data_IF_870610749737
#
_entry.id   IF_870610749737
#
_cell.length_a   1.000
_cell.length_b   1.000
_cell.length_c   1.000
_cell.angle_alpha   90.00
_cell.angle_beta   90.00
_cell.angle_gamma   90.00
#
_symmetry.space_group_name_H-M   'P 1'
#
loop_
_entity.id
_entity.type
_entity.pdbx_description
1 polymer ?
#
# COMPACT_ATOMS: atom_id res chain seq x y z
N UNK A 1 -0.12 33.61 46.01
CA UNK A 1 -1.47 32.94 45.29
C UNK A 1 -0.92 32.04 44.11
N UNK A 2 -0.99 31.00 44.67
CA UNK A 2 -0.83 29.52 43.72
C UNK A 2 -2.22 29.54 42.61
N UNK A 3 -1.38 30.20 41.42
CA UNK A 3 -3.00 29.38 40.56
C UNK A 3 -2.54 28.24 39.96
N UNK A 4 -3.22 27.51 39.89
CA UNK A 4 -3.77 25.72 39.46
C UNK A 4 -4.28 26.11 38.27
N UNK A 5 -4.21 25.85 37.06
CA UNK A 5 -4.75 25.12 35.62
C UNK A 5 -5.72 25.04 35.91
N UNK A 6 -6.65 25.10 34.42
CA UNK A 6 -7.06 23.83 33.79
C UNK A 6 -6.51 23.22 31.88
N UNK A 7 -6.78 22.14 31.81
CA UNK A 7 -5.79 21.51 31.23
C UNK A 7 -6.06 21.10 29.73
N UNK A 8 -5.57 21.18 29.10
CA UNK A 8 -5.37 21.12 27.58
C UNK A 8 -6.45 19.63 27.18
N UNK A 9 -7.34 20.31 26.03
CA UNK A 9 -8.16 19.42 25.36
C UNK A 9 -7.77 18.28 24.61
N UNK A 10 -8.35 17.01 25.09
CA UNK A 10 -8.11 15.57 24.81
C UNK A 10 -8.83 15.67 23.48
N UNK A 11 -8.31 15.34 22.70
CA UNK A 11 -8.85 14.66 21.15
C UNK A 11 -9.55 13.81 21.67
N UNK A 12 -10.45 13.74 20.93
CA UNK A 12 -11.89 12.80 20.21
C UNK A 12 -11.48 12.09 19.26
N UNK A 13 -11.39 10.71 19.91
CA UNK A 13 -11.49 9.39 19.02
C UNK A 13 -12.44 9.01 18.36
N UNK A 14 -12.97 9.37 17.32
CA UNK A 14 -14.05 9.21 16.76
C UNK A 14 -13.82 7.70 16.56
N UNK A 15 -14.32 6.76 17.07
CA UNK A 15 -15.33 5.59 17.21
C UNK A 15 -16.05 5.76 16.45
N UNK A 16 -16.61 4.74 15.31
CA UNK A 16 -17.72 4.72 14.50
C UNK A 16 -18.34 3.32 15.67
N UNK A 17 -19.94 3.14 15.56
CA UNK A 17 -20.85 2.73 16.19
C UNK A 17 -20.61 1.11 15.33
N UNK A 18 -20.47 0.62 15.75
CA UNK A 18 -20.75 -0.66 14.92
C UNK A 18 -22.09 -1.44 15.19
N UNK A 19 -22.50 -1.11 14.03
CA UNK A 19 -24.52 -1.56 13.74
C UNK A 19 -24.10 -3.03 13.45
N UNK A 20 -24.21 -3.56 14.35
CA UNK A 20 -24.65 -5.02 14.73
C UNK A 20 -26.29 -5.19 13.99
N UNK A 21 -26.46 -5.92 13.07
CA UNK A 21 -27.82 -6.39 12.49
C UNK A 21 -27.63 -7.44 11.87
N UNK A 22 -27.65 -8.99 11.76
CA UNK A 22 -28.17 -10.12 11.10
C UNK A 22 -27.93 -9.99 9.82
N UNK A 23 -27.30 -11.50 9.71
CA UNK A 23 -27.63 -12.22 8.75
C UNK A 23 -26.55 -12.67 7.67
N UNK A 24 -26.18 -13.91 7.57
CA UNK A 24 -26.12 -15.30 6.29
C UNK A 24 -24.82 -14.71 5.99
N UNK A 25 -23.51 -15.59 7.04
CA UNK A 25 -22.69 -16.70 5.99
C UNK A 25 -22.06 -16.28 5.08
N UNK A 26 -20.72 -15.06 5.35
CA UNK A 26 -19.59 -15.37 4.98
C UNK A 26 -18.26 -14.24 5.77
N UNK A 27 -17.51 -15.19 6.47
CA UNK A 27 -16.77 -14.65 7.60
C UNK A 27 -15.44 -13.90 6.36
N UNK A 28 -16.44 -12.53 5.90
CA UNK A 28 -15.76 -11.58 4.70
C UNK A 28 -14.68 -11.19 5.29
N UNK A 29 -13.02 -11.18 5.29
CA UNK A 29 -12.02 -10.46 6.18
C UNK A 29 -12.47 -9.38 5.69
N UNK A 30 -11.68 -8.84 6.97
CA UNK A 30 -12.18 -7.11 7.50
C UNK A 30 -11.17 -6.25 6.38
N UNK A 31 -10.33 -7.25 6.11
CA UNK A 31 -9.62 -6.51 4.40
C UNK A 31 -9.89 -6.52 3.60
N UNK A 32 -11.00 -6.93 2.53
CA UNK A 32 -11.56 -6.91 1.80
C UNK A 32 -12.76 -5.86 1.78
N UNK A 33 -13.72 -5.29 3.27
CA UNK A 33 -14.40 -4.46 3.38
C UNK A 33 -13.94 -3.30 2.97
N UNK A 34 -12.69 -3.03 3.59
CA UNK A 34 -11.61 -2.29 3.30
C UNK A 34 -11.66 -1.50 1.53
N UNK A 35 -11.23 -2.78 1.33
CA UNK A 35 -11.08 -2.68 -0.15
C UNK A 35 -11.97 -2.11 -0.75
N UNK A 36 -13.08 -3.02 -0.76
CA UNK A 36 -14.54 -2.28 -1.44
C UNK A 36 -14.72 -0.70 -0.81
N UNK A 37 -14.90 -0.72 -0.31
CA UNK A 37 -14.92 0.88 0.37
C UNK A 37 -13.76 1.66 -0.75
N UNK A 38 -12.69 1.41 -0.92
CA UNK A 38 -11.58 2.06 -1.13
C UNK A 38 -11.97 2.55 -2.78
N UNK A 39 -12.78 1.66 -3.57
CA UNK A 39 -13.19 1.68 -4.97
C UNK A 39 -14.05 2.87 -4.81
N UNK A 40 -14.73 3.48 -4.04
CA UNK A 40 -15.72 3.91 -3.51
C UNK A 40 -15.32 5.53 -3.35
N UNK A 41 -13.96 5.94 -3.06
CA UNK A 41 -13.89 6.49 -2.87
C UNK A 41 -13.19 7.62 -3.98
N UNK A 42 -13.40 9.19 -3.38
CA UNK A 42 -13.33 10.17 -4.18
C UNK A 42 -12.95 10.98 -3.93
N UNK A 43 -12.50 11.07 -2.93
CA UNK A 43 -11.40 12.00 -2.34
C UNK A 43 -9.95 11.11 -1.81
N UNK A 44 -8.84 11.28 -1.69
CA UNK A 44 -7.93 10.92 -1.84
C UNK A 44 -7.51 10.93 -0.06
N UNK A 45 -7.75 11.66 1.17
CA UNK A 45 -8.09 12.00 2.42
C UNK A 45 -8.16 10.53 2.85
N UNK A 46 -9.76 9.93 2.29
CA UNK A 46 -10.50 9.31 2.77
C UNK A 46 -10.26 7.80 2.10
N UNK A 47 -9.29 7.32 1.02
CA UNK A 47 -8.88 7.04 0.84
C UNK A 47 -7.25 6.44 0.89
N UNK A 48 -6.80 7.57 1.79
CA UNK A 48 -5.63 6.77 2.62
C UNK A 48 -6.05 6.59 3.87
N UNK A 49 -7.48 7.14 4.47
CA UNK A 49 -7.33 6.89 5.44
C UNK A 49 -7.81 5.23 5.19
N UNK A 50 -8.72 4.85 4.89
CA UNK A 50 -8.91 3.06 4.02
C UNK A 50 -7.35 2.39 4.27
N UNK A 51 -6.37 2.63 3.36
CA UNK A 51 -5.46 2.21 3.05
C UNK A 51 -4.82 1.80 4.19
N UNK A 52 -4.90 2.97 4.99
CA UNK A 52 -4.02 2.74 6.88
C UNK A 52 -4.64 1.59 7.53
N UNK A 53 -6.22 1.57 7.38
CA UNK A 53 -7.23 0.53 8.26
C UNK A 53 -7.05 -0.45 7.95
N UNK A 54 -6.62 -0.48 6.24
CA UNK A 54 -6.53 -1.92 5.63
C UNK A 54 -5.19 -2.60 5.78
N UNK A 55 -4.41 -1.68 5.97
CA UNK A 55 -3.05 -2.21 6.26
C UNK A 55 -3.05 -2.90 8.32
N UNK A 56 -3.42 -2.44 8.93
CA UNK A 56 -3.92 -3.03 9.68
C UNK A 56 -3.87 -4.64 9.88
N UNK A 57 -4.80 -5.01 8.95
CA UNK A 57 -5.89 -6.05 8.85
C UNK A 57 -5.06 -7.12 7.86
N UNK A 58 -3.78 -6.77 7.11
CA UNK A 58 -3.33 -7.27 6.37
C UNK A 58 -2.77 -8.93 6.78
N UNK A 59 -2.22 -9.00 8.23
CA UNK A 59 -1.42 -10.23 8.68
C UNK A 59 -2.50 -11.14 8.88
N UNK A 60 -4.00 -10.88 8.46
CA UNK A 60 -5.36 -12.18 8.65
C UNK A 60 -5.68 -12.26 7.33
N UNK A 61 -5.09 -11.85 6.51
CA UNK A 61 -6.05 -12.19 4.90
C UNK A 61 -5.57 -13.25 4.45
N UNK A 62 -6.58 -14.35 4.07
CA UNK A 62 -6.35 -15.17 3.67
C UNK A 62 -5.78 -14.97 2.64
N UNK A 63 -4.95 -15.86 2.07
CA UNK A 63 -3.97 -16.16 0.88
C UNK A 63 -4.96 -16.59 -0.58
N UNK A 64 -6.08 -16.74 -0.37
CA UNK A 64 -6.99 -16.70 -1.18
C UNK A 64 -7.95 -15.56 -1.85
N UNK A 65 -7.86 -14.76 -0.88
CA UNK A 65 -8.39 -12.80 -1.08
C UNK A 65 -6.96 -12.31 -1.55
N UNK A 66 -6.19 -12.18 -1.47
CA UNK A 66 -4.49 -11.82 -2.02
C UNK A 66 -5.07 -11.41 -3.34
N UNK A 67 -5.00 -11.79 -4.21
CA UNK A 67 -5.05 -11.71 -5.79
C UNK A 67 -6.22 -10.56 -6.38
N UNK A 68 -7.09 -10.99 -5.55
CA UNK A 68 -8.31 -9.84 -5.79
C UNK A 68 -7.66 -8.74 -4.97
N UNK A 69 -7.42 -8.70 -3.64
CA UNK A 69 -6.90 -7.28 -3.43
C UNK A 69 -6.12 -6.61 -4.27
N UNK A 70 -4.68 -7.33 -4.24
CA UNK A 70 -3.77 -6.63 -5.47
C UNK A 70 -4.48 -6.18 -6.82
N UNK A 71 -5.31 -6.61 -7.62
CA UNK A 71 -6.35 -6.79 -8.72
C UNK A 71 -6.85 -5.03 -8.35
N UNK A 72 -7.72 -4.97 -7.39
CA UNK A 72 -8.13 -3.53 -6.85
C UNK A 72 -7.40 -2.73 -6.45
N UNK A 73 -6.34 -2.84 -6.03
CA UNK A 73 -5.35 -1.73 -6.01
C UNK A 73 -4.50 -1.85 -6.75
N UNK A 74 -3.88 -2.11 -7.79
CA UNK A 74 -3.44 -1.93 -9.51
C UNK A 74 -4.43 -0.97 -9.81
N UNK A 75 -5.62 -1.36 -10.00
CA UNK A 75 -7.08 -0.22 -10.61
C UNK A 75 -6.91 1.14 -9.59
N UNK A 76 -7.27 0.61 -8.24
CA UNK A 76 -7.64 2.27 -7.67
C UNK A 76 -5.95 3.02 -7.77
N UNK A 77 -4.68 2.41 -7.92
CA UNK A 77 -3.63 3.28 -7.92
C UNK A 77 -3.87 4.24 -9.22
N UNK A 78 -4.15 3.41 -10.95
CA UNK A 78 -4.36 3.91 -11.79
C UNK A 78 -5.02 5.06 -11.98
N UNK A 79 -6.18 5.14 -11.57
CA UNK A 79 -7.23 6.33 -11.05
C UNK A 79 -6.50 7.43 -10.23
N UNK A 80 -5.63 7.51 -9.54
CA UNK A 80 -4.97 8.10 -8.33
C UNK A 80 -4.21 9.13 -8.50
N UNK A 81 -4.88 10.54 -8.03
CA UNK A 81 -3.61 11.76 -8.34
C UNK A 81 -3.01 12.30 -7.38
N UNK A 82 -3.13 11.48 -5.91
CA UNK A 82 -2.70 12.03 -4.81
C UNK A 82 -1.46 11.16 -4.51
N UNK A 83 -0.30 11.41 -4.41
CA UNK A 83 1.22 11.04 -4.67
C UNK A 83 0.96 9.89 -3.44
N UNK A 84 0.74 10.37 -2.14
CA UNK A 84 0.74 10.11 -0.90
C UNK A 84 -0.11 8.80 -0.84
N UNK A 85 -1.80 8.68 -1.36
CA UNK A 85 -2.51 7.51 -1.50
C UNK A 85 -1.69 6.37 -2.49
N UNK A 86 -0.97 7.03 -3.87
CA UNK A 86 -0.54 6.08 -4.74
C UNK A 86 1.08 5.08 -4.01
N UNK A 87 1.85 6.32 -3.10
CA UNK A 87 2.97 5.46 -2.40
C UNK A 87 2.25 4.00 -1.23
N UNK A 88 1.07 5.01 -0.71
CA UNK A 88 0.62 3.82 0.28
C UNK A 88 0.34 2.51 -0.47
N UNK A 89 -0.56 2.46 -1.26
CA UNK A 89 -0.99 1.51 -2.01
C UNK A 89 0.61 0.67 -2.57
N UNK A 90 1.00 0.88 -2.73
CA UNK A 90 2.75 0.70 -3.04
C UNK A 90 3.09 -0.36 -1.74
N UNK A 91 2.75 0.16 -0.73
CA UNK A 91 3.40 -0.24 0.27
C UNK A 91 2.30 -1.25 0.75
N UNK A 92 1.19 -1.28 0.49
CA UNK A 92 0.32 -2.35 1.32
C UNK A 92 0.80 -3.13 -0.02
N UNK A 93 0.84 -2.73 -1.07
CA UNK A 93 1.25 -4.42 -2.48
C UNK A 93 2.31 -4.99 -1.53
N UNK A 94 3.04 -4.60 -0.83
CA UNK A 94 4.87 -4.86 -0.49
C UNK A 94 4.25 -5.61 0.20
N UNK A 95 3.39 -5.39 1.36
CA UNK A 95 2.48 -6.33 2.52
C UNK A 95 1.87 -7.35 1.90
N UNK A 96 1.58 -7.74 0.80
CA UNK A 96 0.85 -8.42 0.51
C UNK A 96 1.62 -9.74 -0.14
N UNK A 97 2.29 -8.82 -0.80
CA UNK A 97 3.49 -9.69 -1.44
C UNK A 97 4.60 -11.11 -0.26
N UNK A 98 3.79 -10.14 0.93
CA UNK A 98 5.09 -11.24 2.34
C UNK A 98 3.83 -12.18 2.68
N UNK A 99 2.40 -11.32 2.58
CA UNK A 99 1.65 -12.61 3.30
C UNK A 99 1.22 -13.35 2.61
N UNK A 100 1.18 -13.08 1.20
CA UNK A 100 1.00 -14.79 0.18
C UNK A 100 2.45 -15.67 0.29
N UNK A 101 1.57 -17.19 0.67
CA UNK A 101 2.68 -17.87 0.61
C UNK A 101 3.14 -19.02 -0.99
N UNK A 102 2.08 -18.16 -2.27
CA UNK A 102 2.62 -18.72 -3.59
C UNK A 102 3.29 -17.92 -3.91
N UNK A 103 4.73 -18.59 -4.17
CA UNK A 103 5.67 -17.94 -5.21
C UNK A 103 5.53 -16.98 -6.36
N UNK A 104 3.89 -18.00 -7.42
CA UNK A 104 3.74 -17.33 -8.30
C UNK A 104 2.86 -15.72 -8.11
N UNK A 105 1.99 -15.65 -6.93
CA UNK A 105 1.41 -14.58 -6.72
C UNK A 105 2.30 -13.60 -6.27
N UNK A 106 3.40 -14.02 -5.96
CA UNK A 106 5.12 -12.98 -5.34
C UNK A 106 5.55 -12.31 -6.67
N UNK A 107 5.84 -13.21 -7.67
CA UNK A 107 6.19 -12.97 -9.08
C UNK A 107 5.43 -11.65 -9.84
N UNK A 108 3.89 -11.55 -9.72
CA UNK A 108 2.82 -11.27 -10.33
C UNK A 108 3.09 -9.59 -9.36
N UNK A 109 2.80 -10.07 -8.56
CA UNK A 109 2.96 -8.35 -7.40
C UNK A 109 3.60 -7.75 -7.95
N UNK A 110 5.54 -8.20 -7.80
CA UNK A 110 6.50 -7.79 -8.04
C UNK A 110 6.44 -7.34 -9.38
N UNK A 111 5.71 -7.75 -10.38
CA UNK A 111 6.09 -7.92 -11.53
C UNK A 111 5.00 -6.30 -12.64
N UNK A 112 3.99 -6.37 -11.25
CA UNK A 112 2.87 -4.96 -11.11
C UNK A 112 3.62 -4.32 -10.96
N UNK A 113 4.26 -4.07 -9.53
CA UNK A 113 5.15 -2.82 -9.07
C UNK A 113 5.65 -2.15 -10.09
N UNK A 114 6.67 -3.08 -10.45
CA UNK A 114 7.37 -2.52 -11.67
C UNK A 114 6.84 -2.27 -13.13
N UNK A 115 6.10 -2.43 -13.66
CA UNK A 115 4.71 -1.90 -14.08
C UNK A 115 4.83 -0.53 -14.20
N UNK A 116 3.99 0.04 -12.65
CA UNK A 116 3.68 1.32 -11.94
C UNK A 116 4.53 1.96 -12.14
N UNK A 117 5.83 1.43 -11.85
CA UNK A 117 6.93 2.36 -12.04
C UNK A 117 7.46 3.25 -13.02
N UNK A 118 7.12 2.35 -14.12
CA UNK A 118 7.32 2.88 -15.17
C UNK A 118 6.82 4.04 -15.93
N UNK A 119 5.33 4.35 -15.15
CA UNK A 119 4.53 5.27 -15.80
C UNK A 119 4.54 6.93 -14.19
N UNK A 120 5.72 6.35 -13.41
CA UNK A 120 5.15 6.65 -11.99
C UNK A 120 5.86 8.07 -12.37
N UNK A 121 5.49 9.54 -11.97
CA UNK A 121 6.33 11.16 -11.91
C UNK A 121 6.84 11.53 -10.99
N UNK A 122 6.46 11.15 -9.72
CA UNK A 122 6.49 11.40 -8.21
C UNK A 122 8.23 10.99 -7.92
N UNK A 123 9.17 11.31 -7.21
CA UNK A 123 10.33 10.46 -7.25
C UNK A 123 9.64 9.75 -5.15
N UNK A 124 8.77 10.98 -4.59
CA UNK A 124 8.52 10.09 -3.46
C UNK A 124 7.85 8.71 -3.75
N UNK A 125 7.22 8.46 -4.77
CA UNK A 125 6.27 7.42 -5.59
C UNK A 125 7.47 6.47 -5.71
N UNK A 126 8.04 6.84 -6.48
CA UNK A 126 9.11 6.43 -7.32
C UNK A 126 10.27 5.40 -6.19
N UNK A 127 10.84 6.37 -5.35
CA UNK A 127 11.63 5.86 -3.96
C UNK A 127 10.89 4.88 -3.12
N UNK A 128 9.77 5.23 -3.47
CA UNK A 128 8.81 4.12 -2.07
C UNK A 128 8.54 2.99 -3.28
N UNK A 129 8.40 2.52 -4.31
CA UNK A 129 7.73 1.36 -5.01
C UNK A 129 9.43 1.05 -5.18
N UNK A 130 10.55 1.39 -4.97
CA UNK A 130 12.17 0.76 -5.43
C UNK A 130 11.98 0.21 -3.70
N UNK A 131 10.83 0.53 -3.16
CA UNK A 131 12.00 0.31 -1.67
C UNK A 131 11.06 -0.92 -1.68
N UNK A 132 9.98 -1.17 -1.91
CA UNK A 132 9.11 -2.55 -2.34
C UNK A 132 9.54 -3.50 -2.87
N UNK A 133 10.15 -3.28 -4.23
CA UNK A 133 10.82 -3.87 -4.84
C UNK A 133 12.01 -4.25 -4.54
N UNK A 134 12.92 -3.63 -3.88
CA UNK A 134 13.94 -3.94 -2.85
C UNK A 134 13.73 -5.12 -1.89
N UNK A 135 12.42 -5.18 -1.28
CA UNK A 135 11.98 -6.17 -0.12
C UNK A 135 10.97 -7.30 -0.89
N UNK A 136 10.95 -7.41 -2.20
CA UNK A 136 10.05 -8.65 -2.71
C UNK A 136 11.28 -9.26 -4.65
N UNK A 137 11.83 -8.62 -3.69
CA UNK A 137 13.44 -8.92 -4.99
C UNK A 137 13.88 -9.90 -5.58
N UNK A 138 13.85 -10.74 -4.59
CA UNK A 138 14.07 -12.24 -4.29
C UNK A 138 12.47 -12.53 -6.08
N UNK A 139 11.93 -12.85 -6.03
CA UNK A 139 11.03 -13.79 -7.14
C UNK A 139 11.12 -13.19 -8.06
N UNK A 140 11.42 -11.64 -8.64
CA UNK A 140 11.75 -11.39 -9.73
C UNK A 140 13.19 -10.35 -9.81
N UNK A 141 14.38 -10.92 -9.72
CA UNK A 141 15.31 -10.16 -9.27
C UNK A 141 15.33 -9.44 -10.87
N UNK A 142 15.24 -10.07 -12.14
CA UNK A 142 15.66 -9.79 -13.03
C UNK A 142 14.68 -8.53 -13.82
N UNK A 143 13.36 -8.33 -13.25
CA UNK A 143 12.69 -7.40 -12.95
C UNK A 143 12.95 -6.17 -12.56
N UNK A 144 13.45 -6.56 -11.41
CA UNK A 144 13.40 -5.59 -10.52
C UNK A 144 15.09 -4.71 -11.03
N UNK A 145 15.87 -5.31 -11.07
CA UNK A 145 17.66 -4.86 -11.64
C UNK A 145 17.10 -4.02 -12.81
N UNK A 146 16.28 -4.55 -13.74
CA UNK A 146 15.98 -3.95 -14.74
C UNK A 146 15.26 -2.63 -14.53
N UNK A 147 14.42 -2.03 -13.68
CA UNK A 147 13.45 -0.96 -12.74
C UNK A 147 14.58 -0.32 -12.06
N UNK A 148 15.11 -0.60 -11.57
CA UNK A 148 16.67 -0.03 -10.79
C UNK A 148 17.34 1.15 -11.99
N UNK A 149 17.74 -0.01 -12.88
CA UNK A 149 18.72 0.82 -13.90
C UNK A 149 17.89 1.84 -14.48
N UNK A 150 16.50 1.20 -14.96
CA UNK A 150 15.47 2.47 -15.33
C UNK A 150 15.67 3.84 -14.98
N UNK A 151 15.71 3.95 -13.52
CA UNK A 151 15.14 4.82 -12.85
C UNK A 151 16.64 5.55 -12.06
N UNK A 152 17.74 4.83 -12.35
CA UNK A 152 18.84 5.16 -11.73
C UNK A 152 19.62 6.86 -12.04
N UNK A 153 18.85 7.29 -13.22
CA UNK A 153 19.09 8.88 -13.48
C UNK A 153 17.78 9.48 -13.41
N UNK A 154 17.01 9.21 -12.13
CA UNK A 154 16.49 10.16 -11.57
C UNK A 154 17.28 11.46 -11.57
N UNK A 155 16.54 12.45 -10.79
CA UNK A 155 17.29 13.84 -10.18
C UNK A 155 17.01 13.90 -8.71
N UNK A 156 16.35 13.06 -8.44
CA UNK A 156 15.97 12.88 -6.99
C UNK A 156 16.74 11.89 -6.47
N UNK A 157 18.06 12.08 -5.24
CA UNK A 157 18.99 11.31 -4.25
C UNK A 157 18.21 10.36 -3.94
N UNK A 158 16.80 9.80 -3.32
CA UNK A 158 16.28 9.06 -2.70
C UNK A 158 15.96 7.95 -3.49
N UNK A 159 15.75 8.39 -4.55
CA UNK A 159 15.21 7.19 -5.91
C UNK A 159 16.65 6.84 -6.13
N UNK A 160 18.05 7.68 -6.52
CA UNK A 160 19.32 7.04 -7.02
C UNK A 160 19.55 5.93 -5.93
N UNK A 161 19.99 6.41 -4.63
CA UNK A 161 20.11 5.58 -3.61
C UNK A 161 19.71 4.38 -3.57
N UNK A 162 17.96 4.06 -3.60
CA UNK A 162 17.00 3.03 -3.69
C UNK A 162 17.60 2.31 -4.60
N UNK A 163 17.82 2.69 -5.78
CA UNK A 163 18.20 1.72 -7.22
C UNK A 163 19.76 1.15 -7.17
N UNK A 164 20.61 2.00 -6.19
CA UNK A 164 21.70 1.66 -5.94
C UNK A 164 22.29 0.36 -4.79
N UNK A 165 21.45 0.83 -4.18
CA UNK A 165 20.86 -0.38 -3.23
C UNK A 165 20.43 -2.03 -3.80
N UNK A 166 19.75 -1.61 -4.37
CA UNK A 166 19.01 -2.74 -5.55
C UNK A 166 19.81 -3.36 -6.15
N UNK A 167 21.10 -2.83 -6.83
CA UNK A 167 21.88 -3.06 -7.41
C UNK A 167 23.14 -3.92 -7.26
N UNK A 168 23.69 -3.29 -6.02
CA UNK A 168 24.89 -3.61 -5.32
C UNK A 168 25.51 -2.94 -4.92
#
# INVERSE_FOLDING_TARGET
>A
TVTVEPPLKRLRTLRLPSTTKNGIGTDGSSALAYVECLEKCKCGNDALQLLVRLSDTLSGMSSDDVPVTVTKLIERYHIETEAPVRAKILWVLAELGEVTVDPHEKFVITTEIAKLLRAEESHRVKSQGLSTLLKLGEFNKAVVLKTAREHLSDTWHGVQTRCLTIIG
#
